data_IF_977947083251
#
_entry.id   IF_977947083251
#
_cell.length_a   1.000
_cell.length_b   1.000
_cell.length_c   1.000
_cell.angle_alpha   90.00
_cell.angle_beta   90.00
_cell.angle_gamma   90.00
#
_symmetry.space_group_name_H-M   'P 1'
#
loop_
_entity.id
_entity.type
_entity.pdbx_description
1 polymer ?
#
# COMPACT_ATOMS: atom_id res chain seq x y z
N UNK A 1 19.10 -5.17 -19.31
CA UNK A 1 18.09 -6.43 -18.46
C UNK A 1 18.10 -5.89 -17.18
N UNK A 2 18.39 -5.09 -16.37
CA UNK A 2 18.25 -4.84 -14.81
C UNK A 2 16.84 -4.69 -14.27
N UNK A 3 16.18 -3.95 -15.48
CA UNK A 3 15.23 -3.55 -14.73
C UNK A 3 13.84 -4.26 -14.75
N UNK A 4 13.46 -5.44 -15.22
CA UNK A 4 12.87 -6.43 -15.36
C UNK A 4 13.40 -7.42 -14.06
N UNK A 5 14.73 -7.67 -14.62
CA UNK A 5 15.18 -8.57 -13.19
C UNK A 5 15.38 -8.54 -11.50
N UNK A 6 15.29 -7.07 -11.61
CA UNK A 6 15.02 -6.48 -10.15
C UNK A 6 14.54 -5.16 -9.79
N UNK A 7 13.87 -4.28 -10.43
CA UNK A 7 13.15 -3.86 -9.47
C UNK A 7 12.25 -3.99 -10.11
N UNK A 8 10.87 -4.56 -11.23
CA UNK A 8 10.11 -5.25 -11.18
C UNK A 8 9.45 -6.13 -10.12
N UNK A 9 9.99 -7.22 -10.00
CA UNK A 9 9.93 -7.94 -8.90
C UNK A 9 9.75 -7.49 -7.36
N UNK A 10 10.64 -6.33 -7.13
CA UNK A 10 11.37 -5.34 -5.98
C UNK A 10 9.90 -4.93 -5.89
N UNK A 11 9.70 -4.30 -6.76
CA UNK A 11 7.89 -3.24 -7.03
C UNK A 11 6.78 -4.05 -6.63
N UNK A 12 6.37 -5.12 -7.80
CA UNK A 12 5.17 -5.88 -7.24
C UNK A 12 5.30 -7.01 -6.11
N UNK A 13 6.38 -7.04 -5.46
CA UNK A 13 6.01 -7.33 -4.27
C UNK A 13 5.73 -6.30 -3.08
N UNK A 14 6.46 -5.51 -3.15
CA UNK A 14 6.23 -4.04 -2.52
C UNK A 14 4.42 -3.54 -2.45
N UNK A 15 3.98 -3.29 -3.89
CA UNK A 15 2.56 -3.44 -4.21
C UNK A 15 1.92 -4.35 -3.74
N UNK A 16 2.21 -5.75 -4.28
CA UNK A 16 1.17 -6.83 -3.44
C UNK A 16 0.86 -6.17 -1.84
N UNK A 17 2.26 -6.48 -1.16
CA UNK A 17 2.26 -6.00 0.41
C UNK A 17 1.26 -5.18 1.08
N UNK A 18 1.52 -3.65 -0.38
CA UNK A 18 0.79 -2.67 0.32
C UNK A 18 -0.46 -2.85 0.48
N UNK A 19 -1.09 -3.06 -0.91
CA UNK A 19 -2.41 -3.67 -1.55
C UNK A 19 -2.86 -4.33 -0.56
N UNK A 20 -2.44 -5.85 -0.10
CA UNK A 20 -3.11 -6.74 1.08
C UNK A 20 -3.10 -5.96 2.40
N UNK A 21 -2.35 -5.30 2.77
CA UNK A 21 -2.30 -4.70 3.94
C UNK A 21 -3.58 -3.30 4.15
N UNK A 22 -3.50 -2.93 2.89
CA UNK A 22 -4.76 -1.62 2.58
C UNK A 22 -5.63 -2.41 2.62
N UNK A 23 -6.38 -3.82 1.89
CA UNK A 23 -7.04 -4.44 1.74
C UNK A 23 -7.76 -4.94 3.27
N UNK A 24 -6.79 -5.18 3.75
CA UNK A 24 -7.33 -6.18 5.47
C UNK A 24 -7.42 -5.03 6.25
N UNK A 25 -7.08 -3.84 6.23
CA UNK A 25 -7.26 -3.23 7.46
C UNK A 25 -8.43 -2.46 6.94
N UNK A 26 -8.97 -2.37 5.62
CA UNK A 26 -10.24 -2.08 5.07
C UNK A 26 -11.60 -2.69 5.83
N UNK A 27 -11.37 -4.08 5.55
CA UNK A 27 -12.10 -5.15 5.76
C UNK A 27 -12.52 -5.28 7.79
N UNK A 28 -11.20 -5.09 8.23
CA UNK A 28 -11.09 -5.14 9.09
C UNK A 28 -12.33 -3.85 9.73
N UNK A 29 -11.79 -2.70 9.34
CA UNK A 29 -12.48 -1.63 9.90
C UNK A 29 -13.80 -1.32 9.65
N UNK A 30 -14.49 -2.40 8.33
CA UNK A 30 -15.71 -2.12 8.32
C UNK A 30 -16.53 -2.91 9.10
N UNK A 31 -15.98 -4.87 9.01
CA UNK A 31 -16.38 -5.54 10.46
C UNK A 31 -16.80 -4.97 11.60
N UNK A 32 -15.80 -4.27 12.23
CA UNK A 32 -15.67 -3.61 13.33
C UNK A 32 -16.54 -2.55 13.31
N UNK A 33 -17.19 -1.73 12.51
CA UNK A 33 -18.48 -1.04 12.19
C UNK A 33 -19.57 -1.53 12.51
N UNK A 34 -19.67 -2.93 11.53
CA UNK A 34 -20.84 -3.84 11.59
C UNK A 34 -21.14 -4.01 13.11
N UNK A 35 -20.29 -4.93 13.61
CA UNK A 35 -20.41 -5.14 15.12
C UNK A 35 -20.33 -4.38 15.98
N UNK A 36 -20.10 -2.84 16.08
CA UNK A 36 -20.56 -1.72 16.89
C UNK A 36 -21.90 -1.28 16.31
N UNK A 37 -22.58 -1.36 15.63
CA UNK A 37 -23.86 -0.80 15.24
C UNK A 37 -24.90 -2.35 15.60
N UNK A 38 -24.41 -3.46 16.24
CA UNK A 38 -25.20 -4.89 16.92
C UNK A 38 -25.32 -6.11 15.84
N UNK A 39 -24.52 -6.07 14.38
CA UNK A 39 -24.25 -7.21 13.90
C UNK A 39 -23.31 -8.17 14.21
N UNK A 40 -23.81 -9.08 14.48
CA UNK A 40 -22.91 -10.32 15.05
C UNK A 40 -22.33 -10.88 13.60
N UNK A 41 -21.05 -10.89 13.59
CA UNK A 41 -20.04 -11.17 12.34
C UNK A 41 -19.27 -12.85 12.99
N UNK A 42 -19.20 -13.70 12.69
CA UNK A 42 -18.49 -14.58 13.04
C UNK A 42 -17.51 -15.20 12.39
N UNK A 43 -16.49 -15.99 12.81
CA UNK A 43 -14.91 -15.82 12.10
C UNK A 43 -14.82 -16.20 10.80
N UNK A 44 -15.81 -17.36 10.48
CA UNK A 44 -16.08 -17.63 9.18
C UNK A 44 -16.05 -16.67 7.90
N UNK A 45 -17.31 -15.59 8.14
CA UNK A 45 -17.37 -14.25 7.97
C UNK A 45 -16.43 -13.58 7.66
N UNK A 46 -15.74 -13.12 8.79
CA UNK A 46 -14.63 -12.05 8.68
C UNK A 46 -13.88 -12.49 7.86
N UNK A 47 -13.45 -13.68 7.48
CA UNK A 47 -12.08 -13.98 6.49
C UNK A 47 -13.20 -14.21 5.14
N UNK A 48 -14.37 -15.01 4.98
CA UNK A 48 -14.98 -14.43 3.55
C UNK A 48 -14.75 -13.05 3.01
N UNK A 49 -15.29 -12.05 3.90
CA UNK A 49 -15.43 -10.89 3.59
C UNK A 49 -14.20 -10.04 3.31
N UNK A 50 -13.57 -10.42 3.62
CA UNK A 50 -11.90 -10.20 3.76
C UNK A 50 -11.46 -10.57 2.37
N UNK A 51 -11.55 -11.82 2.17
CA UNK A 51 -11.24 -12.69 0.58
C UNK A 51 -12.15 -11.61 -0.63
N UNK A 52 -13.34 -11.75 -0.20
CA UNK A 52 -14.31 -11.12 -1.55
C UNK A 52 -13.15 -9.45 -1.20
N UNK A 53 -13.60 -8.38 -0.63
CA UNK A 53 -12.43 -7.53 -0.28
C UNK A 53 -11.82 -7.74 -1.16
N UNK A 54 -10.43 -8.38 -0.84
CA UNK A 54 -9.60 -8.37 -1.38
C UNK A 54 -9.49 -8.76 -2.70
N UNK A 55 -10.45 -9.37 -3.73
CA UNK A 55 -10.08 -9.60 -4.69
C UNK A 55 -11.07 -8.85 -5.69
N UNK A 56 -12.45 -8.33 -5.27
CA UNK A 56 -13.08 -6.88 -5.33
C UNK A 56 -12.38 -5.70 -5.45
N UNK A 57 -11.34 -5.40 -4.29
CA UNK A 57 -10.66 -3.87 -4.58
C UNK A 57 -9.38 -4.34 -5.49
N UNK A 58 -8.90 -5.28 -5.37
CA UNK A 58 -7.65 -5.51 -6.61
C UNK A 58 -7.41 -5.19 -7.81
N UNK A 59 -8.69 -5.60 -8.79
CA UNK A 59 -8.68 -4.40 -10.29
C UNK A 59 -8.66 -3.61 -10.19
N UNK A 60 -9.24 -2.47 -9.26
CA UNK A 60 -9.74 -0.94 -8.92
C UNK A 60 -8.54 -0.34 -7.84
N UNK A 61 -8.45 -0.78 -6.78
CA UNK A 61 -7.87 -0.19 -5.54
C UNK A 61 -6.64 -0.32 -5.84
N UNK A 62 -6.18 -1.66 -6.35
CA UNK A 62 -4.90 -2.64 -6.45
C UNK A 62 -4.09 -1.67 -7.69
N UNK A 63 -4.97 -1.58 -8.53
CA UNK A 63 -4.74 -1.00 -9.50
C UNK A 63 -3.98 0.42 -9.68
N UNK A 64 -4.93 1.56 -8.71
CA UNK A 64 -4.50 2.80 -8.38
C UNK A 64 -3.24 2.68 -7.47
N UNK A 65 -3.06 1.71 -6.35
CA UNK A 65 -1.99 1.72 -5.90
C UNK A 65 -1.03 1.58 -6.84
N UNK A 66 -1.00 0.43 -7.51
CA UNK A 66 0.35 0.13 -8.60
C UNK A 66 0.75 1.58 -8.97
N UNK A 67 -0.10 2.50 -9.69
CA UNK A 67 0.07 3.41 -10.30
C UNK A 67 1.10 4.25 -9.04
N UNK A 68 0.23 4.97 -8.07
CA UNK A 68 0.67 6.05 -7.34
C UNK A 68 1.92 5.34 -6.88
N UNK A 69 2.54 3.79 -6.61
CA UNK A 69 3.89 3.55 -5.98
C UNK A 69 4.81 3.92 -7.07
N UNK A 70 4.32 3.30 -7.98
CA UNK A 70 5.16 3.71 -9.82
C UNK A 70 5.61 4.82 -9.56
N UNK A 71 4.84 6.01 -9.49
CA UNK A 71 4.83 7.48 -9.79
C UNK A 71 6.18 7.53 -8.53
N UNK A 72 5.42 7.72 -7.02
CA UNK A 72 6.26 8.03 -6.08
C UNK A 72 7.74 7.37 -6.01
N UNK A 73 7.85 6.13 -6.30
CA UNK A 73 8.92 5.17 -6.00
C UNK A 73 9.26 6.16 -7.28
N UNK A 74 9.63 6.52 -8.72
CA UNK A 74 10.26 6.08 -9.62
C UNK A 74 11.11 7.63 -9.35
N UNK A 75 9.76 8.55 -9.04
CA UNK A 75 10.58 10.14 -8.39
C UNK A 75 12.22 10.00 -7.46
N UNK A 76 11.47 9.00 -6.02
CA UNK A 76 12.12 8.79 -5.46
C UNK A 76 13.71 8.20 -5.29
N UNK A 77 13.43 7.34 -6.67
CA UNK A 77 14.51 6.71 -7.23
C UNK A 77 16.00 8.07 -7.87
N UNK A 78 15.25 8.74 -8.66
CA UNK A 78 15.70 10.25 -8.69
C UNK A 78 16.47 10.59 -8.08
N UNK A 79 15.59 11.19 -6.65
CA UNK A 79 16.29 11.87 -5.61
C UNK A 79 17.35 11.05 -4.89
N UNK A 80 17.06 10.10 -4.64
CA UNK A 80 17.88 9.58 -4.05
C UNK A 80 19.62 9.03 -4.28
N UNK A 81 19.70 9.28 -5.86
CA UNK A 81 20.93 9.80 -6.65
C UNK A 81 22.03 9.94 -5.78
N UNK A 82 21.24 11.48 -5.43
CA UNK A 82 22.06 12.45 -4.36
C UNK A 82 22.55 12.49 -3.22
N UNK A 83 21.41 11.45 -1.83
CA UNK A 83 21.11 11.83 -0.77
C UNK A 83 21.52 10.13 -0.58
N UNK A 84 21.80 9.50 -0.71
CA UNK A 84 22.32 7.87 -0.70
C UNK A 84 22.15 7.43 1.09
N UNK A 85 22.43 8.40 1.65
CA UNK A 85 23.25 8.61 3.47
C UNK A 85 21.09 7.82 3.56
N UNK A 86 19.99 8.38 3.52
CA UNK A 86 18.57 8.36 3.95
C UNK A 86 17.81 7.35 2.93
N UNK A 87 17.80 6.74 2.26
CA UNK A 87 17.28 6.13 1.09
C UNK A 87 16.06 5.27 1.68
N UNK A 88 16.45 4.73 2.96
CA UNK A 88 15.08 3.69 3.19
C UNK A 88 14.01 4.83 3.92
N UNK A 89 14.43 6.16 4.54
CA UNK A 89 13.27 7.00 4.61
C UNK A 89 12.56 7.71 3.86
N UNK A 90 13.12 7.85 2.83
CA UNK A 90 13.08 8.35 1.53
C UNK A 90 11.65 7.63 0.96
N UNK A 91 11.53 6.52 0.69
CA UNK A 91 11.00 5.86 -0.23
C UNK A 91 9.86 4.94 0.97
N UNK A 92 9.90 5.02 2.39
CA UNK A 92 8.89 4.93 3.67
C UNK A 92 8.17 5.98 3.60
N UNK A 93 8.65 7.46 3.09
CA UNK A 93 8.09 8.35 3.15
C UNK A 93 6.76 8.73 1.58
N UNK A 94 7.89 8.34 0.50
CA UNK A 94 6.92 8.36 -0.56
C UNK A 94 5.67 7.33 -0.49
N UNK A 95 5.92 6.30 -0.12
CA UNK A 95 4.86 4.98 0.19
C UNK A 95 3.44 5.46 1.11
N UNK A 96 4.16 6.13 2.21
CA UNK A 96 3.08 6.78 2.90
C UNK A 96 2.51 7.89 2.15
N UNK A 97 3.27 8.85 1.48
CA UNK A 97 2.65 10.07 0.45
C UNK A 97 1.88 9.42 -0.72
N UNK A 98 2.20 8.66 -1.22
CA UNK A 98 1.33 7.36 -2.72
C UNK A 98 0.25 7.03 -2.13
N UNK A 99 -0.14 6.35 -0.92
CA UNK A 99 -1.49 6.14 -0.23
C UNK A 99 -2.35 7.61 0.41
N UNK A 100 -1.87 8.21 0.92
CA UNK A 100 -2.19 9.91 1.29
C UNK A 100 -2.82 10.40 0.09
N UNK A 101 -2.02 10.69 -1.27
CA UNK A 101 -2.61 11.41 -2.33
C UNK A 101 -3.64 10.43 -3.09
N UNK A 102 -3.61 8.96 -3.12
CA UNK A 102 -5.02 8.11 -3.36
C UNK A 102 -5.98 8.53 -2.45
N UNK A 103 -5.85 9.06 -1.47
CA UNK A 103 -7.21 8.45 -1.01
C UNK A 103 -7.96 9.91 -0.36
N UNK A 104 -6.85 11.35 -0.61
CA UNK A 104 -7.31 12.55 -0.72
C UNK A 104 -8.18 12.45 -2.10
N UNK A 105 -7.24 11.81 -3.47
CA UNK A 105 -8.00 12.10 -4.44
C UNK A 105 -9.41 11.21 -4.48
N UNK A 106 -9.10 10.34 -4.24
CA UNK A 106 -10.54 9.17 -4.02
C UNK A 106 -12.04 10.10 -3.49
N UNK A 107 -11.68 10.61 -2.10
CA UNK A 107 -12.14 11.19 -1.77
C UNK A 107 -13.08 12.79 -2.23
N UNK A 108 -11.83 13.52 -2.73
CA UNK A 108 -12.10 14.52 -3.74
C UNK A 108 -12.84 14.62 -5.16
N UNK A 109 -12.58 13.39 -5.75
CA UNK A 109 -13.19 12.92 -6.57
C UNK A 109 -15.18 12.90 -6.61
N UNK A 110 -14.97 11.74 -5.47
CA UNK A 110 -16.62 10.91 -5.13
C UNK A 110 -17.25 12.06 -4.37
N UNK A 111 -16.73 12.66 -3.69
CA UNK A 111 -17.54 13.41 -2.62
C UNK A 111 -17.93 12.71 -1.72
N UNK A 112 -17.77 11.48 -1.43
CA UNK A 112 -18.02 10.54 -0.39
C UNK A 112 -16.55 9.62 -0.14
N UNK A 113 -16.79 8.96 1.44
CA UNK A 113 -15.35 8.26 1.67
C UNK A 113 -15.69 7.15 1.16
N UNK A 114 -15.61 6.13 -0.48
CA UNK A 114 -15.86 5.34 -0.93
C UNK A 114 -15.14 3.90 0.16
N UNK A 115 -13.82 4.49 0.57
CA UNK A 115 -13.03 3.30 1.63
C UNK A 115 -13.67 4.11 2.54
N UNK A 116 -14.87 2.82 3.34
CA UNK A 116 -15.38 3.20 4.13
C UNK A 116 -14.39 2.74 5.85
N UNK A 117 -13.12 1.83 4.84
CA UNK A 117 -12.35 1.29 5.65
C UNK A 117 -11.40 2.58 6.17
N UNK A 118 -11.19 3.64 5.52
CA UNK A 118 -10.17 4.84 6.04
C UNK A 118 -10.62 5.59 6.13
N UNK A 119 -11.92 5.85 6.71
CA UNK A 119 -12.60 7.01 8.04
C UNK A 119 -11.81 6.86 9.53
N UNK A 120 -11.84 7.61 9.79
CA UNK A 120 -11.12 7.80 11.27
C UNK A 120 -9.90 7.19 11.57
N UNK A 121 -9.67 6.50 12.09
CA UNK A 121 -8.49 5.53 12.28
C UNK A 121 -8.32 4.41 11.63
N UNK A 122 -9.03 4.30 10.38
CA UNK A 122 -8.81 3.74 8.96
C UNK A 122 -7.65 3.85 7.98
N UNK A 123 -7.39 5.58 8.20
CA UNK A 123 -7.15 6.48 7.58
C UNK A 123 -5.31 6.46 7.77
N UNK A 124 -4.94 6.15 9.04
CA UNK A 124 -3.80 6.22 9.75
C UNK A 124 -3.12 4.62 9.44
N UNK A 125 -3.86 3.77 9.58
CA UNK A 125 -3.75 2.20 9.19
C UNK A 125 -3.39 2.24 7.61
N UNK A 126 -3.94 2.70 6.68
CA UNK A 126 -3.72 2.94 5.50
C UNK A 126 -2.40 3.55 5.28
N UNK A 127 -1.70 4.58 6.18
CA UNK A 127 -0.33 4.93 5.90
C UNK A 127 0.49 4.21 6.53
N UNK A 128 0.14 3.51 7.06
CA UNK A 128 0.89 2.38 8.06
C UNK A 128 1.26 1.60 6.90
N UNK A 129 0.10 1.16 5.73
CA UNK A 129 0.01 0.30 4.98
C UNK A 129 1.25 0.26 3.58
N UNK A 130 1.29 1.81 3.43
CA UNK A 130 2.17 2.69 2.61
C UNK A 130 3.55 2.42 2.67
N UNK A 131 4.01 2.91 4.66
CA UNK A 131 4.91 2.83 5.17
C UNK A 131 5.70 1.68 4.93
N UNK A 132 4.82 0.55 5.20
CA UNK A 132 5.55 -1.01 4.74
C UNK A 132 5.49 -1.03 3.66
N UNK A 133 4.98 -1.22 2.51
CA UNK A 133 5.41 -1.26 1.17
C UNK A 133 6.83 -0.27 0.70
N UNK A 134 6.64 0.74 1.37
CA UNK A 134 8.01 1.59 0.44
C UNK A 134 9.20 1.13 1.66
N UNK A 135 8.90 0.98 3.03
CA UNK A 135 10.31 0.12 3.43
C UNK A 135 10.25 -1.00 2.81
N UNK A 136 9.54 -2.44 1.80
CA UNK A 136 9.95 -3.51 1.39
C UNK A 136 10.61 -2.49 0.63
N UNK A 137 9.93 -1.96 -0.43
CA UNK A 137 10.73 -1.93 -1.80
C UNK A 137 12.03 -1.21 -1.66
N UNK A 138 12.66 -0.48 -0.27
CA UNK A 138 14.04 -0.11 -0.37
C UNK A 138 14.81 -1.23 0.12
N UNK A 139 14.32 -2.24 0.91
CA UNK A 139 15.01 -3.10 1.32
C UNK A 139 15.42 -4.19 0.26
N UNK A 140 14.44 -4.58 -0.71
CA UNK A 140 14.47 -5.46 -1.43
C UNK A 140 15.44 -4.96 -2.73
N UNK A 141 15.46 -3.51 -2.89
CA UNK A 141 16.16 -2.85 -4.15
C UNK A 141 17.52 -2.88 -3.47
N UNK A 142 18.05 -2.78 -2.48
CA UNK A 142 19.10 -2.78 -1.75
C UNK A 142 20.23 -4.25 -1.51
N UNK A 143 18.76 -4.79 -1.30
CA UNK A 143 19.70 -6.59 -1.25
C UNK A 143 20.33 -6.86 -2.48
N UNK A 144 19.37 -6.28 -3.91
CA UNK A 144 20.23 -6.80 -5.14
C UNK A 144 20.87 -6.33 -5.93
N UNK A 145 21.27 -5.11 -5.36
CA UNK A 145 22.36 -4.03 -4.94
C UNK A 145 23.64 -4.90 -4.62
N UNK A 146 23.89 -5.55 -3.44
CA UNK A 146 25.07 -6.22 -2.53
C UNK A 146 25.39 -7.65 -3.26
N UNK A 147 24.47 -8.37 -3.79
CA UNK A 147 24.61 -9.40 -4.22
C UNK A 147 25.42 -9.31 -6.04
N UNK A 148 25.74 -8.06 -6.23
CA UNK A 148 26.94 -7.72 -7.76
C UNK A 148 28.61 -7.55 -7.18
N UNK A 149 28.23 -6.95 -5.89
CA UNK A 149 29.43 -6.73 -5.01
C UNK A 149 30.28 -7.54 -4.65
N UNK A 150 29.97 -9.08 -4.70
CA UNK A 150 30.32 -10.27 -4.75
C UNK A 150 30.46 -11.21 -5.92
#
# INVERSE_FOLDING_TARGET
MSFLTRILPSFLVSWLLTFTLASLFHSQYVVNQLVNVGVVVGFSDRASLTLDDWLGLLPTYGAIIALALAIAFFVTAKLNKKVQKYSTQLFVIAGILAITIVLIAIESIMNIHIIAGARGWGFYAQLLAGAVGGFAFSQLFKATKNQKAC
#
